data_IF_219169621071
#
_entry.id   IF_219169621071
#
_cell.length_a   1.000
_cell.length_b   1.000
_cell.length_c   1.000
_cell.angle_alpha   90.00
_cell.angle_beta   90.00
_cell.angle_gamma   90.00
#
_symmetry.space_group_name_H-M   'P 1'
#
loop_
_entity.id
_entity.type
_entity.pdbx_description
1 polymer ?
#
# COMPACT_ATOMS: atom_id res chain seq x y z
N UNK A 1 -8.71 -62.02 18.31
CA UNK A 1 -8.47 -61.23 19.18
C UNK A 1 -7.08 -60.60 19.85
N UNK A 2 -6.53 -59.55 19.32
CA UNK A 2 -5.68 -58.34 20.31
C UNK A 2 -5.59 -57.27 19.33
N UNK A 3 -7.07 -56.15 19.82
CA UNK A 3 -7.08 -54.68 19.95
C UNK A 3 -6.07 -54.27 20.46
N UNK A 4 -5.40 -53.92 19.26
CA UNK A 4 -3.79 -52.45 20.14
C UNK A 4 -4.42 -51.37 20.06
N UNK A 5 -4.97 -51.11 21.21
CA UNK A 5 -4.86 -49.51 21.18
C UNK A 5 -3.92 -48.49 20.67
N UNK A 6 -4.11 -47.80 20.04
CA UNK A 6 -3.17 -46.26 19.79
C UNK A 6 -3.59 -45.74 20.58
N UNK A 7 -2.64 -44.40 21.21
CA UNK A 7 -2.88 -43.65 22.05
C UNK A 7 -2.04 -42.21 21.40
N UNK A 8 -2.71 -41.08 21.34
CA UNK A 8 -1.75 -40.22 20.71
C UNK A 8 -1.22 -39.37 19.79
N UNK A 9 -2.04 -38.76 18.94
CA UNK A 9 -1.99 -37.09 18.60
C UNK A 9 -0.52 -36.77 18.35
N UNK A 10 -0.85 -36.07 16.61
CA UNK A 10 -0.08 -35.32 16.31
C UNK A 10 1.22 -34.86 15.76
N UNK A 11 1.69 -35.42 14.61
CA UNK A 11 2.18 -35.17 13.45
C UNK A 11 2.72 -36.10 12.84
N UNK A 12 1.79 -36.64 11.61
CA UNK A 12 2.19 -37.71 10.71
C UNK A 12 2.65 -36.76 9.22
N UNK A 13 4.01 -36.38 8.82
CA UNK A 13 4.28 -36.14 7.61
C UNK A 13 3.74 -37.43 6.59
N UNK A 14 2.43 -37.11 5.86
CA UNK A 14 2.64 -38.35 4.83
C UNK A 14 3.05 -38.06 3.85
N UNK A 15 4.52 -38.54 3.63
CA UNK A 15 4.93 -38.64 2.31
C UNK A 15 4.45 -39.85 1.66
N UNK A 16 3.57 -39.61 0.61
CA UNK A 16 3.34 -40.19 -0.29
C UNK A 16 3.84 -40.25 -1.73
N UNK A 17 4.75 -41.46 -1.61
CA UNK A 17 5.88 -41.70 -3.18
C UNK A 17 5.18 -42.38 -3.49
N UNK A 18 4.35 -42.18 -5.17
CA UNK A 18 3.66 -42.98 -5.69
C UNK A 18 5.16 -43.45 -6.85
N UNK A 19 5.32 -44.78 -6.53
CA UNK A 19 6.80 -45.85 -6.90
C UNK A 19 5.97 -45.62 -8.52
N UNK A 20 6.67 -45.46 -9.79
CA UNK A 20 6.65 -45.70 -11.12
C UNK A 20 7.72 -46.13 -10.99
N UNK A 21 7.35 -47.57 -11.45
CA UNK A 21 8.69 -49.12 -11.44
C UNK A 21 9.61 -48.63 -12.51
N UNK A 22 10.22 -47.77 -12.32
CA UNK A 22 11.03 -47.01 -13.36
C UNK A 22 12.96 -46.81 -12.71
N UNK A 23 12.60 -46.72 -11.36
CA UNK A 23 14.09 -46.33 -10.72
C UNK A 23 14.78 -47.41 -10.56
N UNK A 24 16.19 -46.92 -10.82
CA UNK A 24 17.15 -48.22 -11.24
C UNK A 24 17.76 -48.56 -9.52
N UNK A 25 17.99 -49.91 -9.71
CA UNK A 25 18.16 -50.45 -8.38
C UNK A 25 19.72 -49.82 -8.45
N UNK A 26 19.53 -49.29 -6.74
CA UNK A 26 20.59 -49.28 -6.37
C UNK A 26 21.73 -50.27 -5.64
N UNK A 27 22.56 -50.69 -6.42
CA UNK A 27 23.73 -51.36 -5.85
C UNK A 27 24.16 -50.91 -4.48
N UNK A 28 23.86 -51.61 -3.13
CA UNK A 28 24.52 -50.94 -1.84
C UNK A 28 25.60 -51.53 -1.17
N UNK A 29 26.33 -51.91 -2.11
CA UNK A 29 28.05 -52.69 -1.95
C UNK A 29 28.71 -51.31 -2.45
N UNK A 30 28.50 -50.14 -2.49
CA UNK A 30 29.50 -49.28 -3.17
C UNK A 30 28.98 -47.66 -2.93
N UNK A 31 28.24 -47.50 -2.13
CA UNK A 31 27.27 -46.69 -1.69
C UNK A 31 28.62 -46.16 -0.09
N UNK A 32 28.97 -44.70 0.29
CA UNK A 32 29.25 -44.25 1.02
C UNK A 32 27.69 -43.60 1.72
N UNK A 33 27.52 -44.58 2.92
CA UNK A 33 26.06 -44.03 3.57
C UNK A 33 25.89 -42.98 4.77
N UNK A 34 25.59 -41.86 5.05
CA UNK A 34 25.90 -41.28 6.04
C UNK A 34 24.32 -41.27 7.12
N UNK A 35 24.48 -41.77 8.41
CA UNK A 35 23.67 -42.17 8.85
C UNK A 35 23.11 -41.07 9.68
N UNK A 36 22.16 -40.74 9.96
CA UNK A 36 21.71 -39.80 10.70
C UNK A 36 20.72 -40.26 11.85
N UNK A 37 21.19 -40.15 13.25
CA UNK A 37 20.75 -41.03 14.22
C UNK A 37 20.36 -39.29 15.30
N UNK A 38 19.10 -39.79 15.28
CA UNK A 38 17.91 -38.79 16.13
C UNK A 38 17.63 -39.54 17.47
N UNK A 39 18.90 -39.10 18.84
CA UNK A 39 18.47 -39.54 19.87
C UNK A 39 17.64 -38.75 20.97
N UNK A 40 16.79 -38.74 21.23
CA UNK A 40 15.83 -38.17 22.54
C UNK A 40 14.88 -37.41 21.93
N UNK A 41 13.81 -37.25 21.01
CA UNK A 41 12.95 -36.03 21.01
C UNK A 41 12.29 -34.98 21.93
N UNK A 42 12.62 -35.33 23.08
CA UNK A 42 11.84 -34.51 23.86
C UNK A 42 12.72 -34.23 25.31
N UNK A 43 14.64 -34.01 24.77
CA UNK A 43 15.49 -33.47 25.55
C UNK A 43 16.31 -31.98 24.83
N UNK A 44 15.87 -31.28 23.65
CA UNK A 44 15.90 -30.31 23.13
C UNK A 44 15.89 -28.99 24.17
N UNK A 45 16.41 -27.90 23.91
CA UNK A 45 16.52 -26.80 24.63
C UNK A 45 14.97 -26.08 23.77
N UNK A 46 14.65 -25.17 24.95
CA UNK A 46 13.04 -24.50 24.31
C UNK A 46 13.34 -23.92 23.39
N UNK A 47 12.74 -23.73 22.28
CA UNK A 47 12.70 -22.99 20.43
C UNK A 47 12.18 -21.71 20.99
N UNK A 48 12.40 -20.40 21.03
CA UNK A 48 12.02 -19.24 21.48
C UNK A 48 10.71 -19.18 20.46
N UNK A 49 9.55 -18.38 21.03
CA UNK A 49 8.47 -18.27 20.00
C UNK A 49 8.70 -16.99 18.99
N UNK A 50 10.00 -16.32 19.60
CA UNK A 50 10.82 -15.41 18.75
C UNK A 50 11.90 -15.36 17.77
N UNK A 51 12.13 -16.99 17.91
CA UNK A 51 13.01 -16.96 16.94
C UNK A 51 12.71 -16.68 15.54
N UNK A 52 12.05 -16.58 14.90
CA UNK A 52 11.64 -16.25 13.56
C UNK A 52 10.59 -14.70 13.78
N UNK A 53 10.99 -13.67 12.96
CA UNK A 53 10.21 -12.79 13.16
C UNK A 53 10.33 -11.59 11.55
N UNK A 54 10.20 -10.16 11.76
CA UNK A 54 10.15 -9.74 10.26
C UNK A 54 10.63 -8.25 11.06
N UNK A 55 11.30 -7.61 9.85
CA UNK A 55 12.22 -6.81 10.03
C UNK A 55 11.24 -5.19 9.27
N UNK A 56 11.13 -4.26 9.38
CA UNK A 56 10.49 -3.84 8.50
C UNK A 56 11.26 -2.27 8.76
N UNK A 57 11.87 -1.77 7.79
CA UNK A 57 12.75 0.03 7.06
C UNK A 57 11.83 0.66 6.70
N UNK A 58 11.44 1.73 7.07
CA UNK A 58 10.22 2.71 6.90
C UNK A 58 10.72 3.34 5.58
N UNK A 59 10.29 3.00 4.25
CA UNK A 59 11.18 3.55 2.67
C UNK A 59 11.85 3.25 2.41
N UNK A 60 12.23 1.41 2.69
CA UNK A 60 13.25 0.76 1.50
C UNK A 60 12.62 0.16 -0.03
N UNK A 61 12.79 0.45 -0.84
CA UNK A 61 12.09 -0.03 -2.29
C UNK A 61 10.60 0.16 -2.19
N UNK A 62 10.54 1.47 -1.17
CA UNK A 62 8.84 1.46 -1.62
C UNK A 62 7.75 0.48 -0.54
N UNK A 63 8.59 0.00 0.63
CA UNK A 63 7.47 -1.20 1.21
C UNK A 63 6.44 -0.77 2.24
N UNK A 64 6.84 0.14 2.40
CA UNK A 64 5.80 1.34 3.48
C UNK A 64 5.04 2.19 2.23
N UNK A 65 4.97 3.47 2.35
CA UNK A 65 4.47 3.93 0.93
C UNK A 65 4.70 3.83 -0.57
N UNK A 66 3.26 3.17 -0.55
CA UNK A 66 3.24 2.58 -2.13
C UNK A 66 3.80 1.03 -1.83
N UNK A 67 3.74 0.33 -0.87
CA UNK A 67 3.35 -0.74 -0.43
C UNK A 67 2.60 -1.12 0.58
N UNK A 68 3.04 -1.63 1.75
CA UNK A 68 2.39 -2.33 3.37
C UNK A 68 1.43 -0.63 3.78
N UNK A 69 1.59 0.24 3.08
CA UNK A 69 0.26 1.74 3.83
C UNK A 69 -0.15 1.70 2.17
N UNK A 70 -1.85 1.29 2.56
CA UNK A 70 -2.60 1.49 1.14
C UNK A 70 -3.11 2.41 0.27
N UNK A 71 -2.60 3.99 1.02
CA UNK A 71 -2.15 5.21 -0.41
C UNK A 71 -1.89 4.46 -1.77
N UNK A 72 -2.75 4.84 -2.33
CA UNK A 72 -2.39 4.80 -3.76
C UNK A 72 -1.82 6.22 -4.34
N UNK A 73 -2.14 7.40 -4.28
CA UNK A 73 -1.53 8.85 -4.24
C UNK A 73 -0.48 8.98 -3.88
N UNK A 74 0.56 8.74 -4.85
CA UNK A 74 1.79 9.39 -4.90
C UNK A 74 1.68 10.84 -4.18
N UNK A 75 2.87 11.28 -3.65
CA UNK A 75 3.28 12.56 -3.24
C UNK A 75 1.97 13.18 -3.14
N UNK A 76 1.20 12.65 -2.35
CA UNK A 76 0.18 13.08 -2.13
C UNK A 76 -0.70 14.76 -1.52
N UNK A 77 0.52 14.86 -0.78
CA UNK A 77 0.10 16.78 0.41
C UNK A 77 1.86 17.12 -0.36
N UNK A 78 2.52 17.12 -1.40
CA UNK A 78 3.96 18.35 -1.89
C UNK A 78 5.22 17.81 -0.77
N UNK A 79 4.93 16.96 0.27
CA UNK A 79 6.04 17.13 1.44
C UNK A 79 7.42 16.74 1.20
N UNK A 80 7.78 16.47 -0.17
CA UNK A 80 9.28 16.01 -0.58
C UNK A 80 9.95 17.30 -0.59
N UNK A 81 11.21 17.55 -0.26
CA UNK A 81 11.77 18.18 -0.41
C UNK A 81 12.31 18.98 -2.12
N UNK A 82 11.79 20.41 -2.04
CA UNK A 82 11.96 20.81 -3.26
C UNK A 82 10.50 21.33 -4.00
N UNK A 83 9.43 20.48 -3.22
CA UNK A 83 8.08 20.78 -3.70
C UNK A 83 8.08 20.62 -5.10
N UNK A 84 8.13 18.91 -5.68
CA UNK A 84 8.04 18.84 -6.66
C UNK A 84 6.58 18.58 -7.57
N UNK A 85 6.51 18.35 -8.43
CA UNK A 85 4.67 17.62 -8.98
C UNK A 85 5.35 16.11 -9.05
N UNK A 86 5.96 15.61 -8.72
CA UNK A 86 5.89 13.86 -8.93
C UNK A 86 4.91 12.84 -9.02
N UNK A 87 4.78 12.50 -9.44
CA UNK A 87 3.20 11.59 -9.77
C UNK A 87 2.05 12.69 -10.02
N UNK A 88 2.30 13.75 -10.40
CA UNK A 88 0.84 14.63 -10.86
C UNK A 88 1.05 15.18 -12.08
N UNK A 89 0.24 15.41 -12.91
CA UNK A 89 0.52 15.64 -14.41
C UNK A 89 -0.77 16.51 -14.45
N UNK A 90 -0.77 17.48 -15.19
CA UNK A 90 -2.69 18.31 -16.15
C UNK A 90 -3.17 17.34 -16.82
N UNK A 91 -4.26 17.20 -16.77
CA UNK A 91 -5.17 16.67 -17.46
C UNK A 91 -5.81 17.35 -18.77
N UNK A 92 -5.73 16.95 -19.86
CA UNK A 92 -6.43 18.06 -20.85
C UNK A 92 -5.81 18.68 -21.10
N UNK A 93 -6.64 20.53 -20.61
CA UNK A 93 -6.09 21.51 -21.43
C UNK A 93 -5.36 22.32 -19.76
N UNK A 94 -5.66 21.89 -18.58
CA UNK A 94 -5.47 22.68 -17.66
C UNK A 94 -3.79 22.70 -17.21
N UNK A 95 -3.31 24.03 -16.71
CA UNK A 95 -2.08 23.61 -15.79
C UNK A 95 -2.18 22.94 -15.11
N UNK A 96 -1.19 23.19 -14.33
CA UNK A 96 -0.71 22.69 -12.73
C UNK A 96 1.01 23.40 -12.21
N UNK A 97 1.08 23.90 -11.40
CA UNK A 97 2.00 25.23 -10.93
C UNK A 97 2.91 24.77 -9.82
N UNK A 98 3.94 23.60 -10.25
CA UNK A 98 5.49 23.73 -8.77
C UNK A 98 6.03 22.69 -10.39
N UNK A 99 7.23 22.40 -10.03
CA UNK A 99 8.47 21.98 -10.88
C UNK A 99 8.75 20.54 -11.06
N UNK A 100 8.75 20.09 -12.26
CA UNK A 100 9.42 18.49 -12.66
C UNK A 100 8.34 17.48 -12.30
N UNK A 101 8.06 16.50 -13.63
CA UNK A 101 7.83 15.48 -13.72
C UNK A 101 7.88 14.02 -13.57
N UNK A 102 7.04 13.27 -12.98
CA UNK A 102 7.95 11.35 -13.18
C UNK A 102 6.33 10.71 -12.78
N UNK A 103 6.56 9.05 -12.95
CA UNK A 103 5.11 8.80 -13.08
C UNK A 103 3.81 8.50 -11.82
N UNK A 104 3.15 8.44 -12.78
CA UNK A 104 1.62 8.26 -12.14
C UNK A 104 1.35 6.97 -10.89
N UNK A 105 0.98 7.77 -9.52
CA UNK A 105 1.02 6.50 -8.56
C UNK A 105 2.44 6.29 -7.96
N UNK A 106 2.46 4.99 -7.15
CA UNK A 106 3.93 4.20 -7.19
C UNK A 106 3.95 3.05 -8.46
N UNK A 107 4.55 4.04 -9.64
CA UNK A 107 4.45 3.10 -10.50
C UNK A 107 3.19 2.75 -11.83
N UNK A 108 1.93 2.50 -11.03
CA UNK A 108 1.10 2.61 -11.83
C UNK A 108 -0.43 2.31 -10.58
N UNK A 109 -1.35 2.12 -10.80
CA UNK A 109 -2.52 2.45 -10.24
C UNK A 109 -3.45 1.03 -10.53
N UNK A 110 -3.18 -0.48 -9.58
CA UNK A 110 -4.16 -1.56 -10.03
C UNK A 110 -5.21 -1.45 -9.63
N UNK A 111 -6.83 -1.11 -10.25
CA UNK A 111 -7.82 -0.85 -10.29
C UNK A 111 -8.92 -1.96 -9.62
N UNK A 112 -9.60 -1.92 -8.78
CA UNK A 112 -10.49 -3.54 -8.61
C UNK A 112 -11.62 -3.02 -8.39
N UNK A 113 -12.68 -4.26 -8.75
CA UNK A 113 -13.90 -3.68 -8.60
C UNK A 113 -14.45 -3.78 -6.98
N UNK A 114 -14.63 -1.99 -6.47
CA UNK A 114 -14.71 -1.84 -5.01
C UNK A 114 -15.10 -0.67 -4.82
N UNK A 115 -15.12 -0.45 -3.72
CA UNK A 115 -15.51 1.02 -3.02
C UNK A 115 -13.66 1.33 -2.55
N UNK A 116 -13.36 2.99 -3.25
CA UNK A 116 -12.58 3.13 -2.91
C UNK A 116 -12.82 4.65 -1.71
N UNK A 117 -12.55 4.78 -0.69
CA UNK A 117 -12.26 5.91 -0.23
C UNK A 117 -11.08 6.89 -1.07
N UNK A 118 -11.93 8.08 -1.16
CA UNK A 118 -10.90 9.35 -1.19
C UNK A 118 -11.57 10.52 -0.78
N UNK A 119 -10.42 11.64 -0.42
CA UNK A 119 -10.64 12.68 0.69
C UNK A 119 -9.68 13.96 -0.19
N UNK A 120 -9.41 14.92 -0.36
CA UNK A 120 -8.93 15.79 -0.54
C UNK A 120 -9.52 17.31 -0.03
N UNK A 121 -8.36 18.32 0.70
CA UNK A 121 -8.02 19.83 1.18
C UNK A 121 -8.45 20.11 -0.20
N UNK A 122 -9.48 21.34 -0.61
CA UNK A 122 -9.47 22.13 -1.35
C UNK A 122 -10.00 23.38 -1.66
N UNK A 123 -9.93 24.16 -1.70
CA UNK A 123 -9.88 26.29 -2.12
C UNK A 123 -9.98 26.58 -3.37
N UNK A 124 -10.59 27.38 -3.35
CA UNK A 124 -10.94 28.09 -4.77
C UNK A 124 -9.82 29.30 -4.05
N UNK A 125 -9.44 30.73 -5.07
CA UNK A 125 -8.81 31.56 -4.61
C UNK A 125 -9.54 32.67 -5.63
N UNK A 126 -9.85 33.78 -4.84
CA UNK A 126 -10.17 34.99 -5.65
C UNK A 126 -11.61 34.73 -5.86
N UNK A 127 -11.76 35.19 -7.37
CA UNK A 127 -12.89 35.19 -7.99
C UNK A 127 -13.31 33.96 -9.03
N UNK A 128 -12.32 32.64 -8.53
CA UNK A 128 -12.11 31.52 -9.32
C UNK A 128 -13.71 30.47 -8.53
N UNK A 129 -14.32 30.25 -9.92
CA UNK A 129 -15.54 29.47 -9.92
C UNK A 129 -15.63 28.36 -11.07
N UNK A 130 -16.29 27.35 -10.08
CA UNK A 130 -16.54 26.27 -10.82
C UNK A 130 -17.93 25.97 -11.45
N UNK A 131 -18.13 25.64 -12.70
CA UNK A 131 -19.01 26.08 -13.44
C UNK A 131 -20.23 24.42 -13.17
N UNK A 132 -21.44 25.10 -12.44
CA UNK A 132 -22.15 24.24 -11.69
C UNK A 132 -22.16 23.63 -10.66
N UNK A 133 -20.69 23.98 -10.11
CA UNK A 133 -20.39 23.74 -8.48
C UNK A 133 -19.85 22.24 -8.33
N UNK A 134 -19.62 21.97 -8.85
CA UNK A 134 -19.41 20.20 -9.11
C UNK A 134 -18.01 20.13 -9.58
N UNK A 135 -16.87 19.22 -8.89
CA UNK A 135 -16.04 18.11 -9.73
C UNK A 135 -16.11 16.70 -9.75
N UNK A 136 -15.92 16.35 -11.21
CA UNK A 136 -16.08 15.09 -11.50
C UNK A 136 -14.35 14.08 -11.04
N UNK A 137 -14.41 13.57 -10.41
CA UNK A 137 -13.31 12.88 -9.63
C UNK A 137 -13.51 11.04 -9.49
N UNK A 138 -12.85 10.31 -10.20
CA UNK A 138 -12.47 9.28 -10.21
C UNK A 138 -11.22 8.51 -10.98
N UNK A 139 -11.44 7.40 -11.46
CA UNK A 139 -10.16 6.78 -12.40
C UNK A 139 -10.27 6.78 -13.77
N UNK A 140 -9.60 6.68 -14.24
CA UNK A 140 -9.40 5.94 -15.56
C UNK A 140 -7.85 5.53 -16.18
N UNK A 141 -8.14 5.01 -17.29
CA UNK A 141 -6.82 4.37 -18.19
C UNK A 141 -6.17 5.87 -18.32
N UNK A 142 -4.59 5.57 -18.39
CA UNK A 142 -3.51 6.49 -18.94
C UNK A 142 -3.80 7.61 -20.09
N UNK A 143 -4.56 7.31 -20.67
CA UNK A 143 -4.73 7.79 -21.97
C UNK A 143 -6.73 8.83 -21.92
N UNK A 144 -7.36 8.56 -20.63
CA UNK A 144 -8.70 9.18 -20.41
C UNK A 144 -10.12 8.32 -21.04
N UNK A 145 -9.28 7.86 -21.75
CA UNK A 145 -10.53 7.21 -22.77
C UNK A 145 -11.84 6.15 -21.92
N UNK A 146 -11.35 5.56 -21.32
CA UNK A 146 -11.70 4.67 -20.23
C UNK A 146 -11.99 5.29 -19.12
N UNK A 147 -13.23 5.60 -18.58
CA UNK A 147 -13.92 5.60 -17.00
C UNK A 147 -13.99 4.50 -15.96
N UNK A 148 -13.33 4.18 -15.09
CA UNK A 148 -13.74 2.63 -14.26
C UNK A 148 -14.57 3.26 -13.33
N UNK A 149 -14.33 3.84 -12.86
CA UNK A 149 -15.20 4.69 -11.87
C UNK A 149 -15.48 6.63 -11.13
N UNK A 150 -16.70 6.97 -10.98
CA UNK A 150 -16.31 8.31 -10.66
C UNK A 150 -17.45 8.41 -9.46
N UNK A 151 -17.22 9.72 -9.27
CA UNK A 151 -17.89 10.54 -8.31
C UNK A 151 -17.64 11.81 -8.20
N UNK A 152 -19.21 12.80 -8.33
CA UNK A 152 -18.87 14.07 -8.29
C UNK A 152 -19.47 14.80 -6.75
N UNK A 153 -18.64 16.28 -6.89
CA UNK A 153 -18.54 16.50 -5.60
C UNK A 153 -18.59 18.15 -5.80
N UNK A 154 -19.68 18.50 -5.34
CA UNK A 154 -20.26 19.72 -4.64
C UNK A 154 -19.39 20.63 -3.80
N UNK A 155 -18.31 21.57 -4.62
CA UNK A 155 -17.95 22.45 -4.11
C UNK A 155 -17.85 23.74 -4.15
N UNK A 156 -19.56 24.30 -4.42
CA UNK A 156 -20.19 25.25 -4.30
C UNK A 156 -20.51 25.77 -3.22
N UNK A 157 -20.81 25.17 -1.92
CA UNK A 157 -20.43 25.19 -0.50
C UNK A 157 -19.38 26.16 -0.06
N UNK A 158 -18.05 26.17 -0.67
CA UNK A 158 -16.96 26.62 -0.12
C UNK A 158 -16.79 27.95 -0.31
N UNK A 159 -16.66 28.43 0.75
CA UNK A 159 -15.86 30.04 0.80
C UNK A 159 -14.73 30.41 0.08
N UNK A 160 -14.61 31.73 -0.78
CA UNK A 160 -13.01 31.57 -1.21
C UNK A 160 -11.95 31.63 -0.20
N UNK A 161 -10.85 31.72 -0.93
CA UNK A 161 -9.77 31.32 0.04
C UNK A 161 -9.74 30.45 1.31
N UNK A 162 -10.73 29.96 1.35
CA UNK A 162 -10.82 29.26 2.93
C UNK A 162 -10.65 27.62 2.18
N UNK A 163 -9.80 27.04 3.28
CA UNK A 163 -9.38 25.40 3.39
C UNK A 163 -10.96 24.73 3.64
N UNK A 164 -11.54 23.83 2.56
CA UNK A 164 -12.59 22.62 3.64
C UNK A 164 -12.38 21.43 2.94
N UNK A 165 -12.23 20.52 4.01
CA UNK A 165 -11.81 19.23 3.83
C UNK A 165 -13.15 18.38 2.91
N UNK A 166 -12.90 17.69 1.96
CA UNK A 166 -13.86 16.49 1.52
C UNK A 166 -13.53 14.97 1.78
N UNK A 167 -14.42 14.36 2.39
CA UNK A 167 -14.46 12.43 2.17
C UNK A 167 -15.26 12.17 1.60
N UNK A 168 -15.10 11.03 0.52
CA UNK A 168 -16.33 10.15 -0.09
C UNK A 168 -16.17 9.38 -0.72
N UNK A 169 -16.78 8.45 -1.28
CA UNK A 169 -16.46 6.96 -1.72
C UNK A 169 -16.50 7.23 -3.66
N UNK A 170 -15.89 6.87 -4.33
CA UNK A 170 -15.66 6.52 -5.72
C UNK A 170 -16.14 4.83 -5.88
N UNK A 171 -17.25 4.63 -6.70
CA UNK A 171 -17.61 2.96 -6.52
C UNK A 171 -16.77 2.63 -7.90
N UNK A 172 -16.45 1.96 -8.34
CA UNK A 172 -15.67 0.94 -9.27
C UNK A 172 -15.92 -0.24 -10.10
N UNK A 173 -16.50 0.66 -11.29
CA UNK A 173 -17.71 -0.38 -12.07
C UNK A 173 -16.43 -1.83 -13.06
N UNK A 174 -15.63 -1.49 -13.47
CA UNK A 174 -15.12 -2.61 -13.73
C UNK A 174 -13.32 -2.38 -13.54
N UNK A 175 -12.75 -4.03 -13.26
CA UNK A 175 -11.34 -4.27 -13.35
C UNK A 175 -10.44 -3.30 -14.40
N UNK A 176 -9.47 -3.10 -14.13
CA UNK A 176 -8.65 -3.18 -14.98
C UNK A 176 -7.53 -4.07 -15.56
N UNK A 177 -7.07 -4.36 -16.64
CA UNK A 177 -6.26 -5.02 -17.61
C UNK A 177 -5.01 -4.60 -17.10
N UNK A 178 -4.72 -3.35 -16.82
CA UNK A 178 -2.94 -3.05 -16.32
C UNK A 178 -3.16 -2.32 -15.14
N UNK A 179 -1.90 -1.62 -14.70
CA UNK A 179 -1.69 -1.05 -13.58
C UNK A 179 -1.76 0.53 -14.44
N UNK A 180 -1.47 0.76 -15.32
CA UNK A 180 -1.30 1.93 -16.38
C UNK A 180 -2.65 2.95 -16.12
N UNK A 181 -3.07 3.29 -14.96
CA UNK A 181 -4.43 4.02 -14.93
C UNK A 181 -3.93 5.06 -13.61
N UNK A 182 -4.88 6.26 -13.75
CA UNK A 182 -4.66 7.48 -12.99
C UNK A 182 -5.77 8.07 -12.42
N UNK A 183 -5.64 8.00 -11.29
CA UNK A 183 -6.99 9.16 -10.69
C UNK A 183 -7.12 10.31 -10.88
N UNK A 184 -8.33 11.05 -11.18
CA UNK A 184 -8.26 12.63 -11.95
C UNK A 184 -9.24 13.13 -10.96
N UNK A 185 -8.85 14.43 -11.28
CA UNK A 185 -10.12 15.65 -10.50
C UNK A 185 -10.19 16.13 -11.91
N UNK A 186 -11.29 16.45 -12.37
CA UNK A 186 -11.85 16.99 -13.22
C UNK A 186 -12.79 18.15 -13.29
N UNK A 187 -12.42 19.21 -14.04
CA UNK A 187 -13.29 20.93 -13.61
C UNK A 187 -14.08 20.59 -14.89
N UNK A 188 -15.74 20.57 -15.00
CA UNK A 188 -16.50 21.03 -15.95
C UNK A 188 -16.01 22.11 -16.58
N UNK A 189 -16.11 21.98 -18.05
CA UNK A 189 -16.22 22.79 -18.75
C UNK A 189 -16.99 24.42 -18.68
N UNK A 190 -16.02 25.38 -18.50
CA UNK A 190 -16.34 26.77 -18.52
C UNK A 190 -15.93 27.19 -16.82
N UNK A 191 -15.44 26.38 -15.90
CA UNK A 191 -14.70 26.61 -15.09
C UNK A 191 -13.83 27.41 -15.32
N UNK A 192 -13.67 28.21 -14.23
CA UNK A 192 -11.93 29.57 -14.53
C UNK A 192 -11.64 29.86 -13.19
N UNK A 193 -10.25 30.29 -12.83
CA UNK A 193 -9.64 30.78 -11.89
C UNK A 193 -8.37 30.13 -11.31
N UNK A 194 -7.97 30.54 -10.28
CA UNK A 194 -7.04 29.45 -9.12
C UNK A 194 -7.75 28.63 -8.07
N UNK A 195 -6.95 27.15 -8.06
CA UNK A 195 -7.65 26.15 -7.24
C UNK A 195 -6.44 25.53 -6.46
N UNK A 196 -6.83 25.08 -5.38
CA UNK A 196 -5.84 24.54 -4.43
C UNK A 196 -6.37 23.52 -3.57
N UNK A 197 -5.47 22.19 -3.71
CA UNK A 197 -5.89 21.21 -3.42
C UNK A 197 -4.42 20.91 -2.17
N UNK A 198 -4.61 19.79 -1.18
CA UNK A 198 -3.60 19.62 -0.46
C UNK A 198 -4.27 18.03 0.21
N UNK A 199 -3.55 16.93 0.68
CA UNK A 199 -3.73 15.89 1.07
C UNK A 199 -4.37 14.59 0.58
N UNK A 200 -4.43 15.02 -1.25
CA UNK A 200 -5.02 14.13 -1.62
C UNK A 200 -5.00 12.83 -1.90
N UNK A 201 -5.47 12.21 -1.19
CA UNK A 201 -5.74 10.78 -0.39
C UNK A 201 -6.60 9.76 -1.24
N UNK A 202 -6.31 8.71 -1.46
CA UNK A 202 -7.44 7.56 -1.88
C UNK A 202 -6.73 5.89 -1.13
N UNK A 203 -8.12 5.38 -0.61
CA UNK A 203 -7.36 4.22 -0.01
C UNK A 203 -8.77 2.85 -0.59
N UNK A 204 -8.10 1.51 -1.68
CA UNK A 204 -8.92 0.52 -1.43
C UNK A 204 -9.08 0.32 -0.12
N UNK A 205 -10.18 -0.78 0.42
CA UNK A 205 -10.93 -1.54 1.39
C UNK A 205 -9.01 -1.86 2.47
N UNK A 206 -9.07 -1.38 3.45
CA UNK A 206 -8.07 -1.48 4.37
C UNK A 206 -7.67 -3.21 5.03
N UNK A 207 -6.39 -3.61 5.55
CA UNK A 207 -6.31 -4.91 6.19
C UNK A 207 -6.88 -4.36 7.44
N UNK A 208 -8.20 -5.27 7.86
CA UNK A 208 -8.93 -5.40 9.25
C UNK A 208 -9.73 -3.85 8.99
N UNK A 209 -10.32 -3.46 8.13
CA UNK A 209 -10.89 -2.20 8.16
C UNK A 209 -10.24 -0.81 8.78
N UNK A 210 -8.69 -1.05 8.90
CA UNK A 210 -8.24 0.25 9.44
C UNK A 210 -8.47 1.52 8.23
N UNK A 211 -8.91 2.27 9.04
CA UNK A 211 -8.74 4.00 8.63
C UNK A 211 -7.20 3.99 8.62
N UNK A 212 -6.87 4.56 7.79
CA UNK A 212 -5.23 5.16 6.76
C UNK A 212 -4.47 4.09 7.47
N UNK A 213 -5.08 2.73 7.09
CA UNK A 213 -4.50 1.02 7.39
C UNK A 213 -3.51 0.31 6.27
N UNK A 214 -3.39 -0.49 6.29
CA UNK A 214 -2.30 -1.53 5.63
C UNK A 214 -3.19 -1.98 4.28
N UNK A 215 -2.37 -1.87 3.19
CA UNK A 215 -2.31 -2.79 2.26
C UNK A 215 -3.15 -4.42 2.51
N UNK A 216 -3.89 -5.16 2.15
CA UNK A 216 -5.02 -6.20 2.14
C UNK A 216 -4.44 -7.29 2.04
N UNK A 217 -3.47 -7.48 0.77
CA UNK A 217 -2.73 -8.66 -0.01
C UNK A 217 -0.90 -8.53 0.71
N UNK A 218 -0.48 -7.70 0.73
CA UNK A 218 0.89 -7.60 1.51
C UNK A 218 0.42 -7.52 3.29
N UNK A 219 -0.32 -7.07 4.07
CA UNK A 219 -0.80 -6.90 5.19
C UNK A 219 -0.92 -8.52 5.92
N UNK A 220 -1.85 -9.41 4.97
CA UNK A 220 -2.03 -10.99 4.68
C UNK A 220 -0.76 -11.78 4.69
N UNK A 221 0.10 -11.55 3.74
CA UNK A 221 0.92 -12.28 3.51
C UNK A 221 1.60 -12.11 4.62
N UNK A 222 1.96 -10.98 5.41
CA UNK A 222 3.06 -11.03 6.59
C UNK A 222 2.14 -11.44 7.93
N UNK A 223 1.03 -11.88 8.43
CA UNK A 223 0.06 -12.20 8.96
C UNK A 223 0.49 -13.80 9.12
N UNK A 224 0.71 -14.28 7.47
CA UNK A 224 0.82 -15.83 7.31
C UNK A 224 2.15 -16.34 7.27
N UNK A 225 3.06 -15.33 7.59
CA UNK A 225 4.66 -16.13 7.82
C UNK A 225 4.36 -16.32 9.25
N UNK A 226 3.43 -15.11 10.08
CA UNK A 226 2.84 -15.26 11.50
C UNK A 226 4.66 -15.40 12.61
N UNK A 227 4.64 -13.87 12.27
CA UNK A 227 6.26 -13.74 12.85
C UNK A 227 5.80 -13.63 14.41
N UNK A 228 7.08 -13.84 15.08
CA UNK A 228 7.20 -13.98 16.50
C UNK A 228 7.22 -12.26 17.22
N UNK A 229 8.33 -11.57 16.27
CA UNK A 229 7.74 -9.96 16.33
C UNK A 229 7.74 -9.51 15.07
N UNK A 230 8.02 -8.07 15.01
CA UNK A 230 7.79 -7.10 14.04
C UNK A 230 8.91 -6.10 14.72
N UNK A 231 10.22 -5.58 13.98
CA UNK A 231 10.79 -4.84 13.99
C UNK A 231 10.76 -3.47 13.12
N UNK A 232 10.23 -2.57 13.50
CA UNK A 232 10.05 -1.09 12.95
C UNK A 232 10.69 -0.04 14.07
N UNK A 233 10.47 1.22 13.41
CA UNK A 233 10.69 1.92 12.07
C UNK A 233 12.66 1.80 11.44
N UNK A 234 12.76 0.77 11.92
CA UNK A 234 14.34 -0.05 12.02
C UNK A 234 14.80 0.09 10.89
N UNK A 235 16.36 0.14 10.99
CA UNK A 235 17.23 0.48 9.81
C UNK A 235 18.05 1.83 9.45
N UNK A 236 18.32 1.87 8.50
CA UNK A 236 18.87 3.29 8.03
C UNK A 236 18.07 4.26 8.50
N UNK A 237 16.84 3.91 7.62
CA UNK A 237 15.80 5.24 7.47
C UNK A 237 15.26 5.65 8.96
N UNK A 238 15.70 4.90 10.48
CA UNK A 238 15.54 5.30 11.57
C UNK A 238 16.44 6.34 12.05
N UNK A 239 17.51 6.63 11.46
CA UNK A 239 18.83 7.68 11.56
C UNK A 239 18.59 8.76 10.89
N UNK A 240 18.30 8.78 9.59
CA UNK A 240 18.34 9.76 8.81
C UNK A 240 19.53 10.47 8.28
N UNK A 241 19.75 11.39 7.34
CA UNK A 241 21.23 11.89 7.06
C UNK A 241 21.66 12.58 7.89
N UNK A 242 20.45 12.99 8.77
CA UNK A 242 21.36 14.19 9.75
C UNK A 242 20.11 14.31 10.92
N UNK A 243 20.81 14.55 12.01
CA UNK A 243 20.12 14.17 13.32
C UNK A 243 18.70 15.14 13.41
N UNK A 244 18.45 16.11 11.93
CA UNK A 244 17.07 16.87 11.71
C UNK A 244 16.75 16.23 11.20
N UNK A 245 16.73 15.60 10.07
CA UNK A 245 15.90 14.10 9.50
C UNK A 245 15.56 13.05 10.03
N UNK A 246 16.43 12.61 11.14
CA UNK A 246 15.75 11.30 11.90
C UNK A 246 14.43 10.95 11.90
N UNK A 247 14.52 9.56 11.76
CA UNK A 247 12.87 9.10 12.61
C UNK A 247 12.23 10.53 13.68
N UNK A 248 11.26 11.03 13.95
CA UNK A 248 10.25 11.60 15.37
C UNK A 248 9.13 11.09 15.65
N UNK A 249 8.93 10.21 16.21
CA UNK A 249 7.43 9.62 16.18
C UNK A 249 6.17 10.37 16.64
N UNK A 250 6.64 11.23 17.27
CA UNK A 250 5.24 12.08 17.53
C UNK A 250 5.07 13.13 16.32
N UNK A 251 5.69 12.97 14.60
CA UNK A 251 5.49 13.56 13.93
C UNK A 251 4.78 12.57 13.06
N UNK A 252 4.36 11.78 13.04
CA UNK A 252 3.77 10.07 12.42
C UNK A 252 2.38 10.16 13.19
N UNK A 253 2.18 10.78 14.19
CA UNK A 253 0.68 10.24 14.85
C UNK A 253 -0.33 11.45 14.75
N UNK A 254 -1.44 10.96 14.90
CA UNK A 254 -2.81 11.95 14.87
C UNK A 254 -3.06 12.96 13.58
N UNK A 255 -3.48 13.21 13.22
CA UNK A 255 -4.07 13.68 11.90
C UNK A 255 -3.33 14.25 10.44
N UNK A 256 -3.45 13.81 9.78
CA UNK A 256 -2.27 13.51 8.54
C UNK A 256 -2.12 15.18 8.15
N UNK A 257 -2.68 16.25 8.48
CA UNK A 257 -2.34 17.73 8.41
C UNK A 257 -1.57 17.85 9.37
N UNK A 258 -1.22 17.32 10.61
CA UNK A 258 -0.41 17.49 11.52
C UNK A 258 0.88 16.63 11.16
N UNK A 259 0.86 15.79 10.04
CA UNK A 259 2.31 15.20 9.91
C UNK A 259 3.38 15.95 8.56
N UNK A 260 4.34 16.43 9.17
CA UNK A 260 5.12 17.39 8.09
C UNK A 260 6.18 15.71 6.88
N UNK A 261 5.77 14.86 6.94
CA UNK A 261 6.59 14.10 6.67
C UNK A 261 8.03 14.39 6.85
N UNK A 262 8.87 13.18 5.96
CA UNK A 262 10.43 13.55 6.54
C UNK A 262 11.06 12.88 4.50
N UNK A 263 12.58 13.52 4.56
CA UNK A 263 12.96 12.80 3.35
C UNK A 263 12.34 11.68 2.95
N UNK A 264 12.02 11.31 1.63
CA UNK A 264 11.65 9.84 1.41
C UNK A 264 10.56 9.43 1.27
N UNK A 265 9.59 10.17 2.36
CA UNK A 265 8.00 9.95 2.44
C UNK A 265 7.12 10.74 1.39
#
# INVERSE_FOLDING_TARGET
MKQITLPLIGFIASLVITISSGWPTVNENNINVVSLNIENANTGQIIPSTMHGVILETNINRDDDGGLYAEIIYNRAFQEKGRSLDGWSPFGQGSIALNTFQPFGFYGINIQVQNYTASFFYRSLGEAYVAGGQLRIGFSDSTGQITYGISTIDVSIVPADNWFPFSFTIPIFSNTSSAKNVFFIEFPPGSKGDFEFNIVSCFPPTYKDRVNGARMDIAQAFADLKPGYVRLPGGNDLEGPTILERFIWNNTIDLLENRPGRRGT
#
